data_IF_094676514577
#
_entry.id   IF_094676514577
#
_cell.length_a   1.000
_cell.length_b   1.000
_cell.length_c   1.000
_cell.angle_alpha   90.00
_cell.angle_beta   90.00
_cell.angle_gamma   90.00
#
_symmetry.space_group_name_H-M   'P 1'
#
loop_
_entity.id
_entity.type
_entity.pdbx_description
1 polymer ?
#
# COMPACT_ATOMS: atom_id res chain seq x y z
N UNK A 1 -14.96 -9.09 24.95
CA UNK A 1 -15.02 -7.80 24.53
C UNK A 1 -16.08 -6.78 24.86
N UNK A 2 -16.22 -5.38 25.52
CA UNK A 2 -16.69 -4.35 25.98
C UNK A 2 -18.49 -4.64 25.00
N UNK A 3 -17.71 -4.89 23.71
CA UNK A 3 -18.87 -4.58 22.36
C UNK A 3 -19.33 -5.74 21.91
N UNK A 4 -19.51 -6.77 22.22
CA UNK A 4 -19.44 -8.11 21.78
C UNK A 4 -19.03 -8.77 20.65
N UNK A 5 -18.07 -8.47 20.34
CA UNK A 5 -17.13 -8.80 19.15
C UNK A 5 -17.14 -10.47 19.64
N UNK A 6 -17.35 -11.27 18.30
CA UNK A 6 -17.11 -12.87 18.41
C UNK A 6 -15.63 -13.03 17.98
N UNK A 7 -15.17 -12.75 17.19
CA UNK A 7 -13.80 -12.87 16.78
C UNK A 7 -12.95 -11.48 16.10
N UNK A 8 -11.42 -11.79 16.09
CA UNK A 8 -11.18 -10.77 15.61
C UNK A 8 -9.42 -11.37 14.67
N UNK A 9 -8.96 -10.61 13.86
CA UNK A 9 -7.63 -11.40 13.73
C UNK A 9 -6.83 -9.76 13.69
N UNK A 10 -5.66 -10.04 13.82
CA UNK A 10 -4.60 -8.78 13.92
C UNK A 10 -3.36 -9.58 12.86
N UNK A 11 -3.57 -8.29 12.05
CA UNK A 11 -1.97 -8.18 10.83
C UNK A 11 -1.06 -7.47 10.92
N UNK A 12 0.26 -8.22 11.02
CA UNK A 12 1.37 -6.75 10.84
C UNK A 12 1.50 -6.57 9.22
N UNK A 13 2.45 -5.77 8.89
CA UNK A 13 2.84 -5.57 7.63
C UNK A 13 4.01 -5.03 7.32
N UNK A 14 4.39 -4.68 7.13
CA UNK A 14 5.97 -4.68 5.62
C UNK A 14 7.12 -3.54 7.08
N UNK A 15 6.51 -2.49 7.84
CA UNK A 15 7.38 -2.13 8.47
C UNK A 15 8.34 -3.26 9.99
N UNK A 16 7.24 -4.17 10.22
CA UNK A 16 7.39 -5.27 11.01
C UNK A 16 8.50 -6.22 10.67
N UNK A 17 8.19 -6.52 9.05
CA UNK A 17 9.40 -7.19 8.31
C UNK A 17 10.56 -6.68 8.25
N UNK A 18 11.11 -4.99 8.11
CA UNK A 18 12.02 -4.69 7.84
C UNK A 18 12.86 -3.97 9.51
N UNK A 19 12.22 -3.75 10.33
CA UNK A 19 12.65 -3.34 11.34
C UNK A 19 13.10 -4.27 11.71
N UNK A 20 14.72 -4.38 12.51
CA UNK A 20 15.44 -5.26 13.47
C UNK A 20 14.87 -6.09 14.72
N UNK A 21 13.90 -4.67 15.28
CA UNK A 21 13.41 -5.31 16.31
C UNK A 21 12.02 -5.74 15.93
N UNK A 22 11.46 -5.97 14.85
CA UNK A 22 10.21 -6.14 14.81
C UNK A 22 9.18 -7.24 15.16
N UNK A 23 10.20 -8.38 15.41
CA UNK A 23 9.63 -9.62 16.08
C UNK A 23 9.68 -10.24 17.03
N UNK A 24 10.86 -8.98 17.52
CA UNK A 24 10.66 -8.89 19.27
C UNK A 24 9.23 -7.73 19.83
N UNK A 25 9.11 -6.73 18.70
CA UNK A 25 7.59 -5.73 19.25
C UNK A 25 6.45 -6.85 19.47
N UNK A 26 6.59 -7.80 18.38
CA UNK A 26 5.05 -8.33 18.41
C UNK A 26 4.91 -9.29 18.91
N UNK A 27 6.43 -9.92 19.71
CA UNK A 27 6.11 -11.16 20.77
C UNK A 27 5.89 -10.20 22.12
N UNK A 28 6.21 -9.23 22.23
CA UNK A 28 5.97 -8.19 23.46
C UNK A 28 4.42 -8.18 23.15
N UNK A 29 3.63 -7.66 22.18
CA UNK A 29 2.33 -7.26 22.14
C UNK A 29 1.47 -8.21 22.33
N UNK A 30 1.93 -9.64 21.74
CA UNK A 30 1.58 -10.88 21.21
C UNK A 30 1.07 -11.70 23.75
N UNK A 31 2.26 -11.08 23.94
CA UNK A 31 2.10 -11.04 25.33
C UNK A 31 1.53 -10.45 26.80
N UNK A 32 1.59 -9.30 26.05
CA UNK A 32 1.02 -7.84 27.00
C UNK A 32 -0.74 -7.89 26.87
N UNK A 33 -1.03 -8.32 25.02
CA UNK A 33 -2.27 -7.74 24.77
C UNK A 33 -2.95 -9.77 24.84
N UNK A 34 -2.54 -10.35 24.48
CA UNK A 34 -3.06 -12.03 24.51
C UNK A 34 -3.92 -12.15 22.75
N UNK A 35 -3.03 -10.99 21.91
CA UNK A 35 -3.37 -11.21 20.50
C UNK A 35 -2.70 -12.20 20.28
N UNK A 36 -3.00 -12.95 18.90
CA UNK A 36 -2.33 -13.42 17.97
C UNK A 36 -2.42 -12.37 17.25
N UNK A 37 -0.88 -12.26 16.25
CA UNK A 37 -0.98 -10.82 15.11
C UNK A 37 0.18 -11.97 13.70
N UNK A 38 -0.64 -12.16 12.93
CA UNK A 38 0.27 -12.51 11.57
C UNK A 38 0.57 -11.39 10.78
N UNK A 39 2.18 -11.69 10.11
CA UNK A 39 2.84 -11.03 9.85
C UNK A 39 2.54 -11.36 7.99
N UNK A 40 2.18 -10.91 7.33
CA UNK A 40 1.30 -10.93 5.92
C UNK A 40 2.44 -10.70 5.00
N UNK A 41 2.24 -11.29 4.09
CA UNK A 41 3.42 -10.73 2.94
C UNK A 41 2.39 -9.64 1.84
N UNK A 42 2.94 -8.73 1.03
CA UNK A 42 2.83 -7.42 -0.01
C UNK A 42 1.65 -8.16 -0.23
N UNK A 43 1.74 -9.46 -1.25
CA UNK A 43 0.98 -9.83 -2.26
C UNK A 43 -0.77 -10.53 -0.85
N UNK A 44 -0.15 -10.47 0.00
CA UNK A 44 -1.97 -10.99 1.16
C UNK A 44 -2.05 -9.07 1.33
N UNK A 45 -1.42 -8.24 1.39
CA UNK A 45 -2.16 -7.04 1.97
C UNK A 45 -2.53 -6.78 0.49
N UNK A 46 -2.39 -6.57 -0.94
CA UNK A 46 -2.95 -6.42 -1.85
C UNK A 46 -4.44 -6.97 -2.21
N UNK A 47 -4.65 -8.62 -1.68
CA UNK A 47 -5.97 -9.22 -1.55
C UNK A 47 -6.67 -8.27 -0.91
N UNK A 48 -6.17 -8.38 0.61
CA UNK A 48 -6.83 -7.73 1.13
C UNK A 48 -7.31 -6.06 1.03
N UNK A 49 -6.56 -5.41 0.57
CA UNK A 49 -7.23 -4.32 -0.04
C UNK A 49 -7.99 -4.49 -1.53
N UNK A 50 -7.78 -4.99 -2.38
CA UNK A 50 -8.94 -5.78 -3.34
C UNK A 50 -10.43 -6.04 -2.46
N UNK A 51 -10.18 -6.98 -1.79
CA UNK A 51 -11.75 -7.15 -1.27
C UNK A 51 -12.36 -6.40 -0.85
N UNK A 52 -11.34 -5.47 0.22
CA UNK A 52 -12.03 -4.19 0.65
C UNK A 52 -13.01 -3.46 -0.38
N UNK A 53 -11.64 -3.27 -1.34
CA UNK A 53 -12.64 -2.17 -2.25
C UNK A 53 -14.02 -2.38 -3.24
N UNK A 54 -14.01 -3.77 -3.20
CA UNK A 54 -15.17 -4.06 -3.51
C UNK A 54 -16.12 -4.77 -2.78
N UNK A 55 -16.07 -4.83 -1.40
CA UNK A 55 -17.04 -4.68 -0.19
C UNK A 55 -17.65 -3.14 -0.25
N UNK A 56 -16.42 -2.53 -0.70
CA UNK A 56 -17.01 -0.93 -0.25
C UNK A 56 -18.23 -0.54 -1.79
N UNK A 57 -18.09 -1.75 -2.55
CA UNK A 57 -18.93 -1.25 -3.84
C UNK A 57 -18.88 -0.29 -4.83
N UNK A 58 -17.07 -0.66 -4.75
CA UNK A 58 -16.23 0.31 -5.81
C UNK A 58 -17.11 -0.56 -7.17
N UNK A 59 -17.61 -0.01 -7.98
CA UNK A 59 -17.94 -0.47 -9.33
C UNK A 59 -17.49 -0.13 -10.75
N UNK A 60 -16.90 -0.75 -11.36
CA UNK A 60 -17.22 -0.06 -13.00
C UNK A 60 -18.06 1.06 -13.46
N UNK A 61 -17.57 2.00 -14.07
CA UNK A 61 -18.36 2.64 -14.72
C UNK A 61 -18.68 2.05 -16.20
N UNK A 62 -19.85 1.38 -16.21
CA UNK A 62 -19.79 0.30 -17.49
C UNK A 62 -19.79 -1.05 -17.52
N UNK A 63 -19.74 -1.57 -18.49
CA UNK A 63 -19.41 -2.68 -19.14
C UNK A 63 -18.03 -4.07 -19.12
N UNK A 64 -17.23 -3.04 -18.87
CA UNK A 64 -15.89 -3.88 -19.66
C UNK A 64 -14.72 -3.12 -18.17
N UNK A 65 -14.66 -2.70 -17.62
CA UNK A 65 -13.14 -3.35 -16.65
C UNK A 65 -13.51 -3.49 -15.24
N UNK A 66 -12.63 -4.10 -14.78
CA UNK A 66 -12.22 -4.52 -13.45
C UNK A 66 -12.16 -3.64 -12.43
N UNK A 67 -12.22 -3.39 -10.91
CA UNK A 67 -12.33 -2.39 -10.05
C UNK A 67 -10.53 -2.80 -9.96
N UNK A 68 -10.06 -1.83 -10.02
CA UNK A 68 -8.51 -1.41 -9.33
C UNK A 68 -8.54 -1.05 -8.07
N UNK A 69 -7.97 -1.91 -7.12
CA UNK A 69 -7.49 -1.66 -5.63
C UNK A 69 -6.39 -0.81 -5.62
N UNK A 70 -5.92 0.18 -5.29
CA UNK A 70 -5.05 1.33 -5.15
C UNK A 70 -4.92 1.04 -3.52
N UNK A 71 -3.83 0.34 -2.96
CA UNK A 71 -3.87 0.61 -1.18
C UNK A 71 -2.49 1.35 -1.17
N UNK A 72 -2.21 2.62 -0.59
CA UNK A 72 -0.78 3.11 -0.17
C UNK A 72 -0.87 3.42 1.21
N UNK A 73 0.45 3.05 2.02
CA UNK A 73 0.62 2.94 3.35
C UNK A 73 1.82 3.69 3.42
N UNK A 74 2.69 3.73 4.46
CA UNK A 74 3.81 4.86 4.92
C UNK A 74 5.14 3.69 4.13
N UNK A 75 4.91 3.07 4.18
CA UNK A 75 6.15 2.23 3.95
C UNK A 75 5.97 1.10 2.00
N UNK A 76 4.99 1.16 2.10
CA UNK A 76 4.99 0.40 0.96
C UNK A 76 3.25 1.16 -0.37
N UNK A 77 3.26 0.33 -1.18
CA UNK A 77 2.06 0.32 -2.12
C UNK A 77 1.75 -0.68 -3.18
N UNK A 78 0.45 -1.09 -3.08
CA UNK A 78 0.16 -2.07 -4.12
C UNK A 78 -1.35 -1.87 -4.80
N UNK A 79 -1.12 -1.91 -5.72
CA UNK A 79 -1.98 -1.72 -6.85
C UNK A 79 -3.05 -3.00 -7.54
N UNK A 80 -3.87 -3.19 -7.38
CA UNK A 80 -4.71 -5.13 -7.70
C UNK A 80 -5.68 -5.08 -8.70
N UNK A 81 -5.84 -5.71 -9.43
CA UNK A 81 -7.45 -6.13 -10.40
C UNK A 81 -7.27 -7.28 -10.44
N UNK A 82 -8.92 -7.54 -10.54
CA UNK A 82 -9.16 -9.46 -11.23
C UNK A 82 -9.39 -9.10 -12.43
N UNK A 83 -7.84 -10.50 -13.01
CA UNK A 83 -7.80 -10.38 -14.74
C UNK A 83 -9.20 -10.59 -14.97
N UNK A 84 -9.68 -10.45 -16.11
CA UNK A 84 -10.66 -11.30 -17.45
C UNK A 84 -10.12 -12.23 -17.34
N UNK A 85 -11.06 -13.05 -17.52
CA UNK A 85 -10.84 -14.59 -17.62
C UNK A 85 -9.92 -14.52 -19.31
N UNK A 86 -8.74 -15.23 -19.97
CA UNK A 86 -8.35 -15.24 -21.01
C UNK A 86 -8.63 -16.43 -21.59
N UNK A 87 -8.48 -15.86 -22.72
CA UNK A 87 -8.92 -17.84 -23.40
C UNK A 87 -8.23 -19.02 -23.66
N UNK A 88 -7.06 -18.52 -22.79
CA UNK A 88 -6.81 -19.97 -22.31
C UNK A 88 -7.12 -20.56 -21.29
N UNK A 89 -8.28 -20.48 -20.63
CA UNK A 89 -8.82 -20.56 -18.83
C UNK A 89 -8.39 -20.22 -17.92
N UNK A 90 -7.47 -19.46 -17.52
CA UNK A 90 -7.24 -18.71 -16.66
C UNK A 90 -8.33 -18.49 -15.61
N UNK A 91 -8.31 -19.18 -14.26
CA UNK A 91 -9.43 -19.18 -13.53
C UNK A 91 -9.62 -17.67 -13.48
N UNK A 92 -11.23 -17.73 -13.45
CA UNK A 92 -11.95 -16.32 -12.92
C UNK A 92 -12.01 -16.17 -11.50
N UNK A 93 -11.06 -15.06 -10.69
CA UNK A 93 -10.34 -14.73 -9.33
C UNK A 93 -9.18 -14.67 -9.30
N UNK A 94 -8.03 -14.40 -10.63
CA UNK A 94 -7.26 -14.65 -10.66
C UNK A 94 -6.19 -12.75 -10.21
N UNK A 95 -6.08 -12.28 -8.84
CA UNK A 95 -5.67 -11.35 -8.85
C UNK A 95 -4.22 -10.89 -9.59
N UNK A 96 -4.37 -10.12 -10.60
CA UNK A 96 -3.03 -9.33 -10.51
C UNK A 96 -2.52 -8.16 -9.63
N UNK A 97 -1.54 -8.10 -9.24
CA UNK A 97 -1.02 -7.20 -8.23
C UNK A 97 0.60 -6.58 -9.14
N UNK A 98 0.66 -4.95 -8.93
CA UNK A 98 1.34 -4.13 -8.56
C UNK A 98 2.10 -3.63 -8.15
N UNK A 99 3.43 -3.93 -6.95
CA UNK A 99 3.57 -2.86 -5.89
C UNK A 99 5.02 -3.31 -5.47
N UNK A 100 4.95 -2.62 -4.73
CA UNK A 100 6.67 -1.94 -4.24
C UNK A 100 6.98 -1.34 -2.84
N UNK A 101 7.86 -1.14 -1.89
CA UNK A 101 7.81 -0.55 -1.14
C UNK A 101 8.21 0.87 -1.04
N UNK A 102 7.34 1.83 -1.71
CA UNK A 102 7.32 3.24 -2.13
C UNK A 102 6.16 3.78 -1.30
N UNK A 103 6.07 3.73 0.20
CA UNK A 103 4.79 4.34 0.59
C UNK A 103 5.34 5.71 0.72
N UNK A 104 4.27 6.68 1.60
CA UNK A 104 4.68 8.26 2.42
C UNK A 104 5.54 8.80 3.11
N UNK A 105 5.86 7.78 3.93
CA UNK A 105 6.88 7.54 4.76
C UNK A 105 8.43 7.59 4.08
N UNK A 106 8.68 6.65 3.08
CA UNK A 106 9.66 6.29 1.89
C UNK A 106 10.08 7.29 1.59
N UNK A 107 8.72 8.21 0.90
CA UNK A 107 8.84 9.30 0.07
C UNK A 107 9.77 10.84 0.93
N UNK A 108 8.73 10.12 1.77
CA UNK A 108 9.11 11.79 2.77
C UNK A 108 10.74 12.09 3.51
N UNK A 109 11.10 10.32 3.58
CA UNK A 109 12.59 10.28 3.95
C UNK A 109 13.88 10.20 2.67
N UNK A 110 13.36 10.10 1.51
CA UNK A 110 13.73 10.78 0.38
C UNK A 110 14.16 12.12 0.13
N UNK A 111 13.21 12.66 0.24
CA UNK A 111 12.74 14.41 0.26
C UNK A 111 13.76 14.83 0.85
N UNK A 112 14.18 14.06 2.75
CA UNK A 112 14.48 14.80 3.43
C UNK A 112 16.25 14.45 3.28
N UNK A 113 16.66 13.13 3.16
CA UNK A 113 18.16 12.80 3.18
C UNK A 113 18.48 12.82 1.70
N UNK A 114 18.06 12.56 0.93
CA UNK A 114 18.47 12.47 -0.53
C UNK A 114 18.25 13.62 -1.59
N UNK A 115 17.38 14.53 -1.35
CA UNK A 115 17.22 15.70 -1.80
C UNK A 115 17.56 17.07 -1.16
N UNK A 116 17.07 17.12 0.28
CA UNK A 116 17.52 18.36 1.43
C UNK A 116 18.71 18.03 2.12
N UNK A 117 19.05 17.03 1.82
CA UNK A 117 20.80 16.70 2.45
C UNK A 117 20.47 16.94 3.81
N UNK A 118 19.71 16.62 4.55
CA UNK A 118 19.17 16.55 5.88
C UNK A 118 18.60 14.88 6.97
N UNK A 119 18.52 15.67 7.97
CA UNK A 119 17.63 14.50 8.74
C UNK A 119 15.99 15.35 9.43
N UNK A 120 15.34 14.02 9.59
CA UNK A 120 14.17 14.50 10.26
C UNK A 120 14.19 15.12 11.89
N UNK A 121 15.87 14.73 12.28
CA UNK A 121 16.07 14.86 13.88
C UNK A 121 16.39 16.64 13.33
N UNK A 122 16.77 16.84 12.17
CA UNK A 122 17.64 18.64 12.68
C UNK A 122 16.66 19.05 11.80
N UNK A 123 15.97 19.09 10.90
CA UNK A 123 14.26 19.63 10.40
C UNK A 123 13.01 18.59 10.71
N UNK A 124 12.04 18.84 11.86
CA UNK A 124 11.32 17.87 12.07
C UNK A 124 9.97 18.05 10.89
N UNK A 125 10.50 19.24 9.88
CA UNK A 125 9.33 19.28 8.80
C UNK A 125 9.94 19.55 7.67
N UNK A 126 9.70 18.42 6.67
CA UNK A 126 9.99 18.83 5.25
C UNK A 126 9.49 20.30 4.86
N UNK A 127 8.54 20.51 5.25
CA UNK A 127 8.37 22.22 4.81
C UNK A 127 8.78 23.45 4.81
N UNK A 128 8.71 24.70 4.09
CA UNK A 128 8.19 24.27 2.94
C UNK A 128 9.55 23.35 1.69
N UNK A 129 8.13 22.86 0.61
CA UNK A 129 9.26 22.66 -0.44
C UNK A 129 9.16 22.88 -1.62
N UNK A 130 10.58 23.60 -2.45
CA UNK A 130 10.74 24.10 -3.55
C UNK A 130 10.34 23.16 -4.69
N UNK A 131 10.16 23.88 -5.55
CA UNK A 131 9.38 23.38 -7.24
C UNK A 131 10.69 22.23 -7.45
N UNK A 132 12.27 22.94 -7.56
CA UNK A 132 12.83 22.35 -7.61
C UNK A 132 13.43 21.25 -6.71
N UNK A 133 13.38 20.98 -5.80
CA UNK A 133 13.51 19.72 -4.81
C UNK A 133 11.92 18.45 -4.80
N UNK A 134 10.63 19.08 -5.63
CA UNK A 134 9.50 18.05 -5.54
C UNK A 134 10.09 17.49 -7.24
N UNK A 135 10.52 18.16 -8.24
CA UNK A 135 11.19 17.39 -9.41
C UNK A 135 11.57 16.90 -9.36
N UNK A 136 13.23 16.47 -8.15
CA UNK A 136 13.94 15.91 -7.96
C UNK A 136 13.50 14.64 -7.11
N UNK A 137 12.26 14.80 -6.22
CA UNK A 137 11.31 14.08 -5.77
C UNK A 137 10.55 12.97 -6.62
N UNK A 138 10.29 13.40 -7.39
CA UNK A 138 9.65 12.80 -8.70
C UNK A 138 10.38 11.85 -9.25
N UNK A 139 11.62 12.45 -9.53
CA UNK A 139 12.59 11.31 -10.89
C UNK A 139 13.03 10.45 -9.40
N UNK A 140 13.46 10.53 -8.26
CA UNK A 140 14.32 9.77 -7.43
C UNK A 140 12.98 8.85 -7.01
N UNK A 141 11.38 8.52 -6.95
CA UNK A 141 10.25 8.02 -6.99
C UNK A 141 10.66 6.73 -7.96
N UNK A 142 10.75 7.88 -9.70
CA UNK A 142 10.80 6.97 -10.88
C UNK A 142 11.53 6.06 -10.54
N UNK A 143 13.15 6.47 -10.18
CA UNK A 143 13.72 5.40 -10.39
C UNK A 143 13.83 4.09 -9.30
N UNK A 144 12.83 4.60 -8.49
CA UNK A 144 12.96 3.37 -7.41
C UNK A 144 11.79 2.59 -7.98
N UNK A 145 10.66 2.80 -8.50
CA UNK A 145 9.23 2.36 -9.05
C UNK A 145 9.38 1.05 -9.83
N UNK A 146 8.83 -0.46 -9.37
CA UNK A 146 9.12 -1.17 -10.16
C UNK A 146 8.51 -0.57 -11.74
N UNK A 147 8.62 -1.64 -12.89
CA UNK A 147 7.96 -1.09 -14.23
C UNK A 147 7.01 -1.79 -14.35
N UNK A 148 6.07 -0.49 -14.77
CA UNK A 148 4.18 -0.79 -14.87
C UNK A 148 3.91 -1.44 -15.44
N UNK A 149 3.28 -2.86 -14.70
CA UNK A 149 3.09 -3.91 -15.60
C UNK A 149 1.48 -3.47 -16.81
N UNK A 150 1.65 -3.89 -18.10
CA UNK A 150 0.57 -3.29 -19.25
C UNK A 150 -0.65 -3.37 -18.58
N UNK A 151 -1.07 -4.13 -17.89
CA UNK A 151 -2.47 -4.39 -17.61
C UNK A 151 -3.06 -2.78 -16.38
N UNK A 152 -2.22 -2.31 -16.18
CA UNK A 152 -2.56 -1.13 -15.46
C UNK A 152 -2.98 0.10 -16.68
N UNK A 153 -2.85 -0.06 -17.84
CA UNK A 153 -2.98 1.05 -19.34
C UNK A 153 -4.91 0.47 -19.25
N UNK A 154 -5.43 1.94 -19.05
CA UNK A 154 -6.71 1.78 -19.58
C UNK A 154 -7.86 1.07 -18.55
N UNK A 155 -7.13 1.08 -17.28
CA UNK A 155 -7.63 1.01 -15.78
C UNK A 155 -9.03 1.84 -15.76
N UNK A 156 -10.53 1.54 -15.80
CA UNK A 156 -11.45 2.63 -15.83
C UNK A 156 -12.09 2.88 -14.56
N UNK A 157 -11.87 2.08 -13.49
CA UNK A 157 -12.40 2.56 -12.29
C UNK A 157 -11.11 2.29 -10.54
N UNK A 158 -10.62 3.52 -10.28
CA UNK A 158 -9.85 3.22 -9.03
C UNK A 158 -10.59 3.31 -8.07
N UNK A 159 -10.30 2.10 -6.94
CA UNK A 159 -10.47 2.60 -5.67
C UNK A 159 -9.26 2.60 -4.62
N UNK A 160 -9.37 3.65 -4.11
CA UNK A 160 -8.25 4.07 -3.02
C UNK A 160 -8.53 3.63 -1.53
N UNK A 161 -7.67 3.26 -1.30
CA UNK A 161 -7.38 2.13 -0.07
C UNK A 161 -5.69 3.26 0.83
N UNK A 162 -5.92 3.28 2.12
CA UNK A 162 -4.84 4.40 2.80
C UNK A 162 -5.60 5.59 3.53
N UNK A 163 -6.70 6.06 3.70
CA UNK A 163 -7.36 7.14 3.78
C UNK A 163 -6.70 8.64 3.38
N UNK A 164 -6.07 9.09 4.49
CA UNK A 164 -5.45 10.60 3.39
C UNK A 164 -3.82 10.22 3.20
N UNK A 165 -3.10 8.76 3.45
CA UNK A 165 -2.03 8.05 2.90
C UNK A 165 -2.36 7.94 1.44
N UNK A 166 -3.27 7.90 1.14
CA UNK A 166 -3.83 7.36 0.11
C UNK A 166 -3.85 9.04 -0.93
N UNK A 167 -2.65 8.63 -2.04
CA UNK A 167 -2.91 9.61 -3.15
C UNK A 167 -3.76 10.31 -3.86
N UNK A 168 -5.08 9.60 -3.60
CA UNK A 168 -6.30 9.70 -4.23
C UNK A 168 -7.45 9.63 -3.01
N UNK A 169 -7.97 11.03 -2.78
CA UNK A 169 -8.89 11.18 -1.77
C UNK A 169 -10.11 10.98 -2.64
N UNK A 170 -10.80 9.94 -2.41
CA UNK A 170 -12.46 9.84 -3.23
C UNK A 170 -13.61 11.20 -2.97
#
# INVERSE_FOLDING_TARGET
AAHGARAYAAVATEVFRKACNGADFLERARHELGIEIDVIAQDAEARLGYLTARALGARPRGDGGGVVAWDSGGASFQVSTELAVDSAGAAAGTLAVYAGALGASVATALLVERVQKSTLRETPSPNPVAPEQADELVRALREAMPDAPDWLRGARAVAAIGGPNSLFNA
#
